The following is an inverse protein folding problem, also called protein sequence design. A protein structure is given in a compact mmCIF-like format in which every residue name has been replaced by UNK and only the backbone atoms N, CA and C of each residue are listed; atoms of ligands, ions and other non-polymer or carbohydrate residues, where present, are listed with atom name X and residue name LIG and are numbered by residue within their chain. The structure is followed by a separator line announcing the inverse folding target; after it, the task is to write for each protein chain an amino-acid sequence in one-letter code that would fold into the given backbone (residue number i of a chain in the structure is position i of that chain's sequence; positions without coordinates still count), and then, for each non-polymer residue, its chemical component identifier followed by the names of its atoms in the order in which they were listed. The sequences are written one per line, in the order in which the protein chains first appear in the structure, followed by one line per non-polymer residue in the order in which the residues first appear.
data_IF_913148829090
#
_entry.id   IF_913148829090
#
_cell.length_a   1.000
_cell.length_b   1.000
_cell.length_c   1.000
_cell.angle_alpha   90.00
_cell.angle_beta   90.00
_cell.angle_gamma   90.00
#
_symmetry.space_group_name_H-M   'P 1'
#
loop_
_entity.id
_entity.type
_entity.pdbx_description
1 polymer ?
#
# COMPACT_ATOMS: atom_id res chain seq x y z
N UNK A 1 34.26 12.22 -49.83
CA UNK A 1 33.76 12.89 -50.99
C UNK A 1 32.72 12.17 -51.63
N UNK A 2 31.57 12.09 -51.07
CA UNK A 2 30.36 11.98 -52.69
C UNK A 2 29.11 12.84 -52.02
N UNK A 3 28.69 14.24 -52.56
CA UNK A 3 27.95 14.87 -52.14
C UNK A 3 26.35 14.14 -52.86
N UNK A 4 25.37 14.21 -52.00
CA UNK A 4 23.86 13.97 -52.25
C UNK A 4 23.04 15.15 -51.89
N UNK A 5 22.92 15.84 -53.09
CA UNK A 5 21.95 17.31 -53.29
C UNK A 5 20.63 17.52 -53.23
N UNK A 6 20.39 18.18 -52.08
CA UNK A 6 19.02 18.78 -52.05
C UNK A 6 17.85 18.50 -52.90
N UNK A 7 16.22 18.51 -52.55
CA UNK A 7 15.04 19.04 -53.12
C UNK A 7 14.08 19.24 -51.98
N UNK A 8 14.23 20.52 -51.59
CA UNK A 8 12.97 21.07 -50.92
C UNK A 8 12.34 21.80 -52.43
N UNK A 9 10.51 21.62 -51.79
CA UNK A 9 9.76 21.63 -52.48
C UNK A 9 8.73 22.42 -51.64
N UNK A 10 8.66 23.77 -51.54
CA UNK A 10 7.21 24.28 -51.08
C UNK A 10 6.47 24.57 -51.58
N UNK A 11 4.95 24.52 -50.82
CA UNK A 11 3.72 24.68 -52.19
C UNK A 11 3.06 25.75 -50.88
N UNK A 12 3.20 27.06 -51.51
CA UNK A 12 2.30 28.02 -50.98
C UNK A 12 1.38 27.63 -51.42
N UNK A 13 0.25 27.24 -50.63
CA UNK A 13 -1.31 27.65 -51.16
C UNK A 13 -1.75 29.07 -50.26
N UNK A 14 -1.79 30.53 -50.98
CA UNK A 14 -2.22 31.85 -50.79
C UNK A 14 -4.02 31.35 -50.27
N UNK A 15 -4.55 31.41 -49.51
CA UNK A 15 -6.17 31.95 -49.41
C UNK A 15 -6.38 33.22 -48.53
N UNK A 16 -6.22 34.80 -49.23
CA UNK A 16 -6.94 35.40 -48.42
C UNK A 16 -8.22 35.70 -48.37
N UNK A 17 -8.51 35.87 -47.13
CA UNK A 17 -10.19 35.94 -46.51
C UNK A 17 -10.07 37.56 -46.10
N UNK A 18 -10.15 38.19 -46.74
CA UNK A 18 -10.94 39.83 -46.58
C UNK A 18 -11.20 40.51 -45.26
N UNK A 19 -10.05 41.41 -45.03
CA UNK A 19 -10.13 41.87 -43.48
C UNK A 19 -11.40 43.12 -43.69
N UNK A 20 -12.33 43.10 -42.71
CA UNK A 20 -12.78 44.01 -42.22
C UNK A 20 -13.05 44.83 -41.01
N UNK A 21 -13.36 46.19 -40.66
CA UNK A 21 -12.85 46.87 -40.35
C UNK A 21 -13.41 47.11 -38.56
N UNK A 22 -12.11 47.62 -38.05
CA UNK A 22 -12.00 47.52 -36.20
C UNK A 22 -13.47 48.47 -35.47
N UNK A 23 -13.44 47.71 -34.41
CA UNK A 23 -13.75 48.34 -33.17
C UNK A 23 -12.82 48.36 -32.34
N UNK A 24 -12.39 49.81 -32.00
CA UNK A 24 -11.04 49.05 -30.59
C UNK A 24 -11.74 49.38 -29.31
N UNK A 25 -11.85 48.57 -27.90
CA UNK A 25 -11.79 49.13 -27.13
C UNK A 25 -10.33 48.32 -26.26
N UNK A 26 -9.34 48.92 -25.80
CA UNK A 26 -8.33 48.42 -24.52
C UNK A 26 -8.29 49.11 -23.19
N UNK A 27 -8.04 48.72 -22.51
CA UNK A 27 -6.75 47.73 -21.98
C UNK A 27 -7.16 47.14 -20.73
N UNK A 28 -6.80 46.23 -20.05
CA UNK A 28 -5.99 45.96 -18.98
C UNK A 28 -5.59 44.48 -18.43
N UNK A 29 -3.98 44.16 -18.86
CA UNK A 29 -3.37 43.54 -18.03
C UNK A 29 -3.54 41.94 -17.31
N UNK A 30 -2.59 41.62 -17.83
CA UNK A 30 -2.01 40.52 -17.00
C UNK A 30 -2.17 39.19 -16.32
N UNK A 31 -1.70 38.08 -16.81
CA UNK A 31 -0.90 37.21 -16.68
C UNK A 31 -1.66 35.33 -16.76
N UNK A 32 -1.23 34.74 -17.49
CA UNK A 32 -1.41 33.70 -17.64
C UNK A 32 -1.58 33.15 -16.11
N UNK A 33 -3.24 32.24 -16.35
CA UNK A 33 -3.58 30.94 -15.09
C UNK A 33 -2.67 29.94 -15.92
N UNK A 34 -1.85 29.59 -14.71
CA UNK A 34 -1.02 28.60 -14.58
C UNK A 34 -2.53 27.39 -14.69
N UNK A 35 -2.43 26.16 -15.46
CA UNK A 35 -3.27 25.54 -15.38
C UNK A 35 -2.54 24.56 -13.75
N UNK A 36 -3.62 24.90 -12.84
CA UNK A 36 -3.53 24.44 -11.48
C UNK A 36 -2.87 22.87 -11.92
N UNK A 37 -1.76 22.18 -11.05
CA UNK A 37 -1.63 21.02 -11.13
C UNK A 37 -2.84 20.82 -10.44
N UNK A 38 -3.91 19.74 -11.50
CA UNK A 38 -4.76 18.49 -10.80
C UNK A 38 -3.56 17.87 -10.31
N UNK A 39 -3.40 18.04 -8.96
CA UNK A 39 -3.52 17.39 -7.83
C UNK A 39 -3.86 15.96 -7.60
N UNK A 40 -4.55 15.10 -8.30
CA UNK A 40 -5.39 13.96 -8.52
C UNK A 40 -5.29 13.33 -6.46
N UNK A 41 -6.50 14.16 -6.07
CA UNK A 41 -6.29 13.24 -5.01
C UNK A 41 -6.40 11.73 -5.08
N UNK A 42 -5.53 11.01 -5.10
CA UNK A 42 -5.01 9.77 -5.31
C UNK A 42 -6.33 9.02 -4.10
N UNK A 43 -7.02 7.96 -4.45
CA UNK A 43 -7.83 7.44 -3.78
C UNK A 43 -6.67 6.60 -2.99
N UNK A 44 -6.36 7.09 -2.18
CA UNK A 44 -5.53 6.18 -1.05
C UNK A 44 -5.96 5.73 0.09
N UNK A 45 -7.42 4.68 0.10
CA UNK A 45 -8.12 3.84 0.99
C UNK A 45 -7.22 2.55 1.49
N UNK A 46 -6.61 2.41 0.30
CA UNK A 46 -5.93 0.93 0.93
C UNK A 46 -4.27 1.26 2.02
N UNK A 47 -3.71 2.53 1.75
CA UNK A 47 -2.93 3.35 2.71
C UNK A 47 -3.29 3.55 4.18
N UNK A 48 -4.42 3.35 4.82
CA UNK A 48 -5.39 3.69 6.00
C UNK A 48 -5.27 2.31 6.36
N UNK A 49 -4.88 0.89 5.91
CA UNK A 49 -4.50 0.49 6.24
C UNK A 49 -2.86 -0.22 6.97
N UNK A 50 -2.46 0.68 7.53
CA UNK A 50 -1.46 0.64 8.33
C UNK A 50 -1.58 1.89 9.69
N UNK A 51 -0.55 1.63 10.70
CA UNK A 51 -0.58 2.64 11.24
C UNK A 51 -0.12 4.09 10.78
N UNK A 52 0.10 5.19 11.45
CA UNK A 52 0.69 6.39 11.42
C UNK A 52 2.42 6.17 11.34
N UNK A 53 2.97 7.02 10.73
CA UNK A 53 4.25 7.02 10.54
C UNK A 53 5.18 7.39 12.22
N UNK A 54 6.09 6.19 12.35
CA UNK A 54 6.80 6.15 13.31
C UNK A 54 5.76 6.16 14.89
N UNK A 55 5.09 4.71 14.79
CA UNK A 55 4.50 4.23 15.83
C UNK A 55 4.72 3.34 15.91
N UNK A 56 4.72 2.76 17.19
CA UNK A 56 5.09 1.50 17.75
C UNK A 56 3.92 0.53 18.39
N UNK A 57 3.45 -0.54 17.91
CA UNK A 57 2.41 -1.08 18.87
C UNK A 57 3.16 -2.59 19.42
N UNK A 58 2.42 -2.42 20.28
CA UNK A 58 2.54 -4.21 21.20
C UNK A 58 1.22 -4.99 21.02
N UNK A 59 1.75 -5.94 20.03
CA UNK A 59 0.82 -7.16 20.47
C UNK A 59 1.03 -8.42 21.24
N UNK A 60 -0.12 -8.99 21.99
CA UNK A 60 -0.23 -9.95 23.08
C UNK A 60 -0.38 -11.04 22.44
N UNK A 61 0.58 -12.12 22.45
CA UNK A 61 0.45 -12.99 21.65
C UNK A 61 0.40 -14.49 23.23
N UNK A 62 -0.32 -15.11 22.05
CA UNK A 62 -0.98 -16.58 22.60
C UNK A 62 -0.54 -17.87 21.74
N UNK A 63 -0.28 -19.25 22.68
CA UNK A 63 -0.06 -20.18 21.92
C UNK A 63 1.20 -20.64 22.28
N UNK A 64 2.16 -20.07 21.56
CA UNK A 64 3.62 -20.10 21.82
C UNK A 64 4.37 -18.78 21.93
N UNK A 65 5.94 -18.90 22.51
CA UNK A 65 6.69 -17.76 22.34
C UNK A 65 6.93 -16.60 21.67
N UNK A 66 6.46 -16.95 20.66
CA UNK A 66 6.72 -16.29 19.35
C UNK A 66 5.89 -15.35 18.89
N UNK A 67 4.64 -15.81 19.45
CA UNK A 67 3.21 -14.68 18.98
C UNK A 67 3.04 -13.30 19.27
N UNK A 68 3.42 -13.11 20.53
CA UNK A 68 4.15 -11.67 21.10
C UNK A 68 5.37 -11.24 20.00
N UNK A 69 4.28 -9.93 19.69
CA UNK A 69 5.52 -9.19 18.88
C UNK A 69 5.37 -7.61 19.18
N UNK A 70 6.13 -6.65 18.61
CA UNK A 70 6.02 -5.34 18.75
C UNK A 70 6.21 -4.50 17.07
N UNK A 71 5.56 -3.87 16.86
CA UNK A 71 5.63 -3.61 15.15
C UNK A 71 5.15 -1.91 14.98
N UNK A 72 6.86 -2.24 14.45
CA UNK A 72 7.27 -0.44 14.14
C UNK A 72 7.09 -0.22 12.71
N UNK A 73 6.26 0.82 12.63
CA UNK A 73 5.48 1.67 11.01
C UNK A 73 6.11 2.84 10.73
N UNK A 74 6.67 2.74 9.67
CA UNK A 74 7.60 4.10 9.06
C UNK A 74 6.43 4.33 7.29
N UNK A 75 6.91 5.57 6.97
CA UNK A 75 6.50 6.05 5.83
C UNK A 75 7.59 6.59 5.27
N UNK A 76 8.41 6.26 4.96
CA UNK A 76 9.33 6.92 4.24
C UNK A 76 9.37 8.34 3.13
N UNK A 77 7.95 7.82 2.40
CA UNK A 77 7.47 8.28 1.09
C UNK A 77 6.03 7.56 1.05
N UNK A 78 5.53 8.88 0.12
CA UNK A 78 4.20 9.25 0.38
C UNK A 78 3.26 7.53 -0.17
N UNK A 79 3.92 6.36 -1.12
CA UNK A 79 3.24 5.39 -1.36
C UNK A 79 3.80 4.06 -0.59
N UNK A 80 4.74 4.49 -0.03
CA UNK A 80 5.91 3.00 0.72
C UNK A 80 5.77 3.34 2.31
N UNK A 81 5.39 1.82 2.93
CA UNK A 81 5.66 1.58 3.88
C UNK A 81 6.77 0.80 4.39
N UNK A 82 7.37 1.01 4.86
CA UNK A 82 7.88 -0.20 6.24
C UNK A 82 7.77 -0.30 7.11
N UNK A 83 7.70 -1.58 7.88
CA UNK A 83 7.77 -2.59 8.66
C UNK A 83 8.79 -2.83 10.00
N UNK A 84 9.03 -2.95 11.15
CA UNK A 84 9.39 -3.94 11.88
C UNK A 84 8.76 -4.52 12.74
N UNK A 85 9.07 -5.85 12.57
CA UNK A 85 8.07 -6.59 13.75
C UNK A 85 9.44 -7.42 14.37
N UNK A 86 9.13 -7.22 15.71
CA UNK A 86 10.30 -7.93 16.59
C UNK A 86 9.26 -8.78 17.34
N UNK A 87 9.65 -9.69 17.57
CA UNK A 87 8.90 -10.71 18.13
C UNK A 87 9.79 -11.79 19.25
N UNK A 88 11.11 -10.98 19.55
CA UNK A 88 11.81 -11.59 20.76
C UNK A 88 12.67 -12.24 19.96
N UNK A 89 12.82 -13.09 19.29
CA UNK A 89 13.47 -13.88 18.32
C UNK A 89 14.69 -13.11 17.42
N UNK A 90 13.71 -12.91 16.56
CA UNK A 90 14.22 -11.71 15.20
C UNK A 90 13.70 -10.45 14.81
N UNK A 91 13.96 -9.77 14.16
CA UNK A 91 13.47 -8.31 13.79
C UNK A 91 12.86 -9.14 12.22
N UNK A 92 11.84 -8.76 11.29
CA UNK A 92 11.64 -8.80 9.94
C UNK A 92 11.33 -7.71 10.18
N UNK A 93 12.18 -7.02 8.96
CA UNK A 93 11.36 -5.59 8.08
C UNK A 93 10.99 -6.25 6.42
N UNK A 94 9.71 -5.44 6.44
CA UNK A 94 9.17 -5.62 5.44
C UNK A 94 8.96 -4.02 4.98
N UNK A 95 8.89 -3.93 3.37
CA UNK A 95 8.90 -2.85 2.57
C UNK A 95 7.43 -3.12 1.85
N UNK A 96 6.42 -2.21 1.69
CA UNK A 96 5.45 -1.94 0.81
C UNK A 96 5.06 -0.68 0.07
N UNK A 97 4.77 -1.23 -1.00
CA UNK A 97 4.33 0.08 -1.89
C UNK A 97 2.65 0.16 -2.11
N UNK A 98 2.05 0.72 -2.28
CA UNK A 98 0.44 1.54 -2.14
C UNK A 98 0.80 1.98 -3.31
N UNK A 99 -0.93 1.26 -3.72
CA UNK A 99 -1.55 1.51 -5.27
C UNK A 99 -2.73 1.22 -4.99
N UNK A 100 -3.44 2.51 -5.77
CA UNK A 100 -4.98 2.10 -5.77
C UNK A 100 -5.55 1.20 -5.85
N UNK A 101 -4.79 -0.67 -6.46
CA UNK A 101 -5.80 -1.91 -6.43
C UNK A 101 -4.92 -2.69 -5.45
N UNK A 102 -3.85 -2.38 -5.21
CA UNK A 102 -3.44 -3.02 -4.28
C UNK A 102 -1.77 -2.67 -3.19
N UNK A 103 -1.78 -2.93 -1.67
CA UNK A 103 -0.65 -3.15 -0.89
C UNK A 103 0.51 -4.41 -1.76
N UNK A 104 1.49 -3.70 -1.95
CA UNK A 104 2.15 -4.68 -2.89
C UNK A 104 3.48 -4.67 -1.87
N UNK A 105 3.82 -6.09 -1.45
CA UNK A 105 5.59 -6.07 -0.46
C UNK A 105 6.21 -6.36 -1.24
N UNK A 106 7.28 -5.81 -1.24
CA UNK A 106 8.85 -5.23 -2.16
C UNK A 106 9.98 -6.58 -1.80
N UNK A 107 9.89 -6.34 -0.84
CA UNK A 107 11.17 -7.12 0.31
C UNK A 107 10.88 -8.01 1.65
N UNK A 108 11.20 -8.72 1.90
CA UNK A 108 11.04 -9.24 3.42
C UNK A 108 12.19 -9.79 3.77
N UNK A 109 12.62 -9.40 4.86
CA UNK A 109 13.98 -9.33 5.74
C UNK A 109 14.02 -10.17 6.96
N UNK A 110 14.16 -10.84 7.73
CA UNK A 110 14.09 -11.88 8.52
C UNK A 110 16.22 -11.04 9.32
N UNK A 111 15.93 -11.18 10.59
CA UNK A 111 17.39 -10.92 11.15
C UNK A 111 17.61 -9.65 10.58
N UNK A 112 16.78 -9.02 11.02
CA UNK A 112 16.61 -7.22 10.09
C UNK A 112 17.51 -6.27 11.55
N UNK A 113 18.72 -6.26 12.01
CA UNK A 113 18.81 -5.46 13.21
C UNK A 113 19.63 -4.22 12.81
N UNK A 114 20.20 -4.14 11.36
CA UNK A 114 20.32 -2.59 11.23
C UNK A 114 20.30 -2.42 9.88
N UNK A 115 18.69 -2.59 9.62
CA UNK A 115 18.17 -2.64 8.19
C UNK A 115 17.94 -1.51 7.53
N UNK A 116 19.06 -0.76 6.14
CA UNK A 116 18.28 0.35 5.89
C UNK A 116 17.31 0.38 5.07
N UNK A 117 16.41 1.53 4.92
CA UNK A 117 15.54 1.84 4.21
C UNK A 117 15.88 2.29 2.74
N UNK A 118 15.55 1.54 1.94
CA UNK A 118 16.07 2.33 0.01
C UNK A 118 15.89 3.54 -0.02
N UNK A 119 16.62 3.96 -0.79
CA UNK A 119 16.27 5.41 -1.48
C UNK A 119 15.41 5.25 -2.56
N UNK A 120 14.44 6.81 -2.93
CA UNK A 120 12.97 6.37 -3.47
C UNK A 120 13.39 5.71 -4.79
N UNK A 121 14.53 5.94 -5.59
CA UNK A 121 14.82 5.41 -6.43
C UNK A 121 15.00 3.97 -6.82
N UNK A 122 15.62 2.80 -5.70
CA UNK A 122 15.68 2.21 -5.48
C UNK A 122 14.52 1.35 -5.09
N UNK A 123 13.37 2.13 -4.49
CA UNK A 123 12.32 1.35 -3.98
C UNK A 123 11.43 1.38 -5.12
N UNK A 124 11.99 2.70 -5.90
CA UNK A 124 10.79 2.28 -7.68
C UNK A 124 11.28 1.43 -7.86
N UNK A 125 12.43 1.31 -8.54
CA UNK A 125 13.04 -0.20 -9.28
C UNK A 125 12.58 -1.56 -8.63
N UNK A 126 12.14 -1.69 -7.48
CA UNK A 126 12.21 -2.57 -6.74
C UNK A 126 10.32 -3.19 -7.28
N UNK A 127 10.43 -4.71 -7.68
CA UNK A 127 9.92 -5.46 -8.18
C UNK A 127 8.26 -6.16 -7.00
N UNK A 128 7.29 -6.17 -7.12
CA UNK A 128 6.50 -6.75 -6.07
C UNK A 128 6.70 -8.23 -6.18
N UNK A 129 6.73 -8.57 -5.20
CA UNK A 129 6.89 -10.13 -4.55
C UNK A 129 5.79 -10.95 -4.31
N UNK A 130 4.64 -9.76 -3.08
CA UNK A 130 3.39 -10.67 -2.82
C UNK A 130 2.82 -9.38 -2.76
N UNK A 131 1.33 -9.89 -2.50
CA UNK A 131 0.44 -8.78 -2.50
C UNK A 131 -0.27 -8.81 -1.08
N UNK A 132 -0.19 -8.15 -0.01
CA UNK A 132 -0.21 -7.97 1.51
C UNK A 132 -1.98 -7.36 1.38
N UNK A 133 -2.41 -6.68 0.80
CA UNK A 133 -3.85 -6.59 0.30
C UNK A 133 -4.25 -6.10 -0.59
N UNK A 134 -5.50 -6.38 -1.36
CA UNK A 134 -6.12 -6.38 -2.85
C UNK A 134 -7.28 -5.25 -2.33
N UNK A 135 -7.81 -4.42 -3.53
CA UNK A 135 -9.03 -3.76 -4.27
C UNK A 135 -9.39 -4.76 -4.95
N UNK A 136 -11.30 -4.87 -5.01
CA UNK A 136 -11.51 -4.39 -4.38
C UNK A 136 -12.23 -4.75 -2.75
N UNK A 137 -12.48 -3.79 -1.27
CA UNK A 137 -12.54 -4.59 -0.64
C UNK A 137 -13.48 -5.16 -0.03
N UNK A 138 -13.91 -6.12 -0.66
CA UNK A 138 -15.40 -6.70 -0.90
C UNK A 138 -15.37 -8.14 -0.73
N UNK A 139 -15.77 -8.84 -0.05
CA UNK A 139 -16.07 -10.17 0.78
C UNK A 139 -16.44 -10.64 -0.97
N UNK A 140 -15.48 -11.97 -0.79
CA UNK A 140 -15.19 -12.70 -2.15
C UNK A 140 -13.86 -12.56 -2.62
N UNK A 141 -13.34 -11.05 -2.60
CA UNK A 141 -11.83 -10.81 -3.38
C UNK A 141 -10.95 -11.70 -2.63
N UNK A 142 -10.43 -11.50 -4.12
CA UNK A 142 -9.21 -13.19 -4.08
C UNK A 142 -8.15 -12.39 -4.33
N UNK A 143 -6.56 -12.56 -3.75
CA UNK A 143 -5.47 -12.49 -4.11
C UNK A 143 -4.59 -12.93 -3.53
N UNK A 144 -3.18 -13.46 -4.02
CA UNK A 144 -2.33 -14.56 -3.70
C UNK A 144 -2.56 -15.76 -2.68
N UNK A 145 -3.52 -16.53 -2.72
CA UNK A 145 -3.98 -16.92 -2.23
C UNK A 145 -4.84 -16.72 -0.80
N UNK A 146 -5.20 -15.61 -0.46
CA UNK A 146 -5.59 -14.68 0.49
C UNK A 146 -6.98 -14.65 -0.25
N UNK A 147 -7.97 -14.38 0.69
CA UNK A 147 -9.41 -14.56 0.48
C UNK A 147 -10.17 -13.72 0.99
N UNK A 148 -10.82 -11.97 0.95
CA UNK A 148 -11.81 -11.25 1.83
C UNK A 148 -12.87 -12.16 2.33
N UNK A 149 -13.27 -12.53 3.30
CA UNK A 149 -14.03 -13.11 4.34
C UNK A 149 -15.13 -12.59 4.88
N UNK A 150 -14.94 -11.38 5.48
CA UNK A 150 -15.70 -10.77 5.74
C UNK A 150 -15.49 -9.28 5.98
N UNK A 151 -16.09 -8.00 6.37
CA UNK A 151 -15.81 -6.32 5.96
C UNK A 151 -16.43 -5.66 7.18
N UNK A 152 -17.47 -6.31 7.60
CA UNK A 152 -18.05 -6.25 8.85
C UNK A 152 -17.61 -6.25 10.39
N UNK A 153 -16.35 -7.37 10.81
CA UNK A 153 -16.63 -7.71 11.68
C UNK A 153 -15.91 -7.13 12.60
N UNK A 154 -16.47 -7.49 13.91
CA UNK A 154 -15.77 -6.64 15.23
C UNK A 154 -15.05 -7.57 16.02
N UNK A 155 -13.94 -7.17 16.63
CA UNK A 155 -12.76 -7.66 17.28
C UNK A 155 -12.97 -6.51 18.53
N UNK A 156 -12.82 -7.16 19.91
CA UNK A 156 -12.46 -6.91 20.96
C UNK A 156 -10.91 -7.27 21.54
N UNK A 157 -10.34 -6.04 21.55
CA UNK A 157 -8.96 -6.15 21.81
C UNK A 157 -8.77 -5.37 23.86
N UNK A 158 -7.69 -5.69 24.23
CA UNK A 158 -7.42 -5.36 25.74
C UNK A 158 -7.29 -3.62 25.44
N UNK A 159 -6.92 -2.85 23.92
CA UNK A 159 -7.08 -1.42 23.78
C UNK A 159 -8.50 -0.88 23.58
N UNK A 160 -9.25 -1.72 22.84
CA UNK A 160 -10.48 -1.34 22.56
C UNK A 160 -11.34 -2.02 21.57
N UNK A 161 -13.07 -2.17 21.26
CA UNK A 161 -13.56 -2.77 20.70
C UNK A 161 -13.38 -2.06 19.06
N UNK A 162 -12.86 -2.71 18.23
CA UNK A 162 -12.78 -2.36 16.37
C UNK A 162 -14.05 -2.97 15.74
N UNK A 163 -14.60 -1.76 14.94
CA UNK A 163 -15.67 -2.22 14.06
C UNK A 163 -15.06 -2.16 12.20
N UNK A 164 -16.27 -2.69 11.66
CA UNK A 164 -15.66 -2.72 10.34
C UNK A 164 -14.40 -3.02 10.07
N UNK A 165 -14.33 -4.17 10.73
CA UNK A 165 -12.57 -5.25 10.49
C UNK A 165 -12.74 -6.07 9.40
N UNK A 166 -11.85 -6.17 8.65
CA UNK A 166 -11.31 -6.98 7.18
C UNK A 166 -11.06 -7.50 7.46
N UNK A 167 -11.82 -9.46 7.49
CA UNK A 167 -11.07 -10.67 7.56
C UNK A 167 -10.50 -11.47 6.27
N UNK A 168 -9.43 -11.39 6.14
CA UNK A 168 -8.47 -12.06 4.93
C UNK A 168 -7.99 -13.72 5.46
N UNK A 169 -8.05 -14.43 5.09
CA UNK A 169 -8.03 -15.97 5.11
C UNK A 169 -7.29 -16.22 3.70
N UNK A 170 -6.26 -17.08 4.31
CA UNK A 170 -4.74 -17.56 3.36
C UNK A 170 -5.11 -19.32 3.74
N UNK A 171 -5.72 -20.39 3.45
CA UNK A 171 -5.95 -21.52 3.40
C UNK A 171 -4.36 -22.04 2.97
N UNK A 172 -3.65 -23.36 3.88
CA UNK A 172 -2.17 -23.48 3.33
C UNK A 172 -2.74 -24.54 2.48
N UNK A 173 -1.26 -25.35 2.69
CA UNK A 173 -1.23 -26.89 2.75
C UNK A 173 -1.38 -27.96 3.99
N UNK A 174 -1.94 -29.04 4.06
CA UNK A 174 -2.32 -29.76 4.72
C UNK A 174 -3.70 -29.32 5.66
N UNK A 175 -4.29 -27.90 5.09
CA UNK A 175 -5.59 -27.77 5.65
C UNK A 175 -5.48 -26.33 7.04
N UNK A 176 -3.80 -26.45 7.14
CA UNK A 176 -3.94 -25.02 7.75
C UNK A 176 -4.67 -23.74 7.02
N UNK A 177 -4.46 -23.21 8.61
CA UNK A 177 -5.32 -21.75 8.03
C UNK A 177 -4.68 -20.44 8.65
N UNK A 178 -4.28 -19.47 7.85
CA UNK A 178 -3.81 -18.01 8.33
C UNK A 178 -4.48 -17.15 8.09
N UNK A 179 -5.27 -16.19 9.01
CA UNK A 179 -5.93 -15.40 9.04
C UNK A 179 -5.58 -13.72 9.66
N UNK A 180 -5.62 -13.09 9.29
CA UNK A 180 -5.56 -11.82 9.19
C UNK A 180 -6.81 -11.01 9.25
N UNK A 181 -6.46 -9.90 10.58
CA UNK A 181 -7.84 -8.76 10.61
C UNK A 181 -7.32 -7.34 10.33
N UNK A 182 -7.94 -6.89 9.63
CA UNK A 182 -6.84 -5.45 9.27
C UNK A 182 -8.39 -4.71 9.55
N UNK A 183 -7.79 -3.41 10.21
CA UNK A 183 -8.83 -2.07 10.07
C UNK A 183 -8.14 -0.94 10.26
N UNK A 184 -8.95 0.30 9.37
CA UNK A 184 -8.65 1.34 8.99
C UNK A 184 -7.76 2.41 10.10
N UNK A 185 -7.20 3.01 10.07
CA UNK A 185 -6.28 3.62 10.45
C UNK A 185 -4.92 3.10 12.10
N UNK A 186 -5.04 1.69 11.47
CA UNK A 186 -4.57 0.34 12.52
C UNK A 186 -3.61 -0.77 11.91
N UNK A 187 -4.31 -0.76 10.62
CA UNK A 187 -3.44 -1.75 9.76
C UNK A 187 -4.21 -3.24 10.25
N UNK A 188 -3.20 -4.44 10.94
CA UNK A 188 -3.62 -5.65 11.54
C UNK A 188 -3.20 -5.41 12.57
N UNK A 189 -4.59 -5.79 13.27
CA UNK A 189 -5.32 -5.57 14.87
C UNK A 189 -4.87 -7.03 15.18
N UNK A 190 -5.19 -8.08 14.57
CA UNK A 190 -5.31 -9.70 15.17
C UNK A 190 -4.56 -10.48 13.59
N UNK A 191 -3.79 -11.80 14.13
CA UNK A 191 -3.33 -12.68 12.87
C UNK A 191 -3.64 -14.05 13.81
N UNK A 192 -4.36 -15.10 13.70
CA UNK A 192 -4.29 -16.23 13.91
C UNK A 192 -3.74 -17.67 13.01
N UNK A 193 -2.86 -18.08 13.34
CA UNK A 193 -2.47 -18.90 12.43
C UNK A 193 -3.21 -20.42 12.83
N UNK A 194 -3.96 -21.12 12.31
CA UNK A 194 -4.35 -22.44 13.26
C UNK A 194 -4.02 -23.87 12.30
N UNK A 195 -3.25 -24.31 13.23
CA UNK A 195 -2.32 -25.82 12.40
C UNK A 195 -3.67 -26.81 12.66
N UNK A 196 -4.13 -27.33 11.28
CA UNK A 196 -5.33 -28.44 11.84
C UNK A 196 -4.54 -30.02 11.45
N UNK A 197 -4.91 -30.67 12.46
CA UNK A 197 -3.99 -32.18 12.35
C UNK A 197 -5.44 -32.85 12.84
N UNK A 198 -5.11 -34.06 12.25
CA UNK A 198 -6.24 -35.19 12.63
C UNK A 198 -6.51 -35.45 14.02
N UNK A 199 -5.71 -35.15 14.98
CA UNK A 199 -5.73 -35.80 16.50
C UNK A 199 -6.50 -34.23 17.10
N UNK A 200 -6.10 -32.69 16.89
CA UNK A 200 -5.76 -31.46 17.15
C UNK A 200 -5.88 -30.32 16.45
N UNK A 201 -6.93 -29.29 16.94
CA UNK A 201 -6.98 -28.17 16.24
C UNK A 201 -5.73 -27.51 17.58
N UNK A 202 -4.59 -26.37 17.10
CA UNK A 202 -3.31 -25.55 17.73
C UNK A 202 -3.95 -24.37 16.85
N UNK A 203 -4.04 -23.25 17.65
CA UNK A 203 -4.38 -21.97 17.30
C UNK A 203 -3.02 -20.70 17.91
N UNK A 204 -2.26 -20.34 17.35
CA UNK A 204 -1.43 -18.88 17.88
C UNK A 204 -2.27 -18.43 17.06
N UNK A 205 -2.26 -17.10 18.40
CA UNK A 205 -2.91 -15.68 17.92
C UNK A 205 -1.94 -14.52 18.26
N UNK A 206 -1.75 -13.00 17.81
CA UNK A 206 -1.38 -11.99 17.98
C UNK A 206 -2.28 -11.18 18.30
N UNK A 207 -2.07 -10.06 19.39
CA UNK A 207 -3.66 -9.62 19.01
C UNK A 207 -3.23 -8.09 19.53
N UNK A 208 -3.58 -7.26 18.67
CA UNK A 208 -3.27 -5.45 19.30
C UNK A 208 -3.70 -5.07 20.31
N UNK A 209 -2.74 -4.89 21.09
CA UNK A 209 -2.78 -4.45 22.71
C UNK A 209 -2.87 -2.74 23.16
N UNK A 210 -2.01 -2.31 22.43
CA UNK A 210 -1.68 -1.06 22.77
C UNK A 210 -0.72 0.02 21.90
N UNK A 211 -0.40 0.98 22.16
CA UNK A 211 0.36 1.80 21.77
C UNK A 211 1.57 2.32 22.54
N UNK A 212 3.05 1.98 22.11
CA UNK A 212 4.19 2.63 23.03
C UNK A 212 4.60 3.56 22.81
#
# INVERSE_FOLDING_TARGET
MKRFLFLIIPFLFLIACQANEEEIIEPNNDTPTSAENETTIQDKTLAEFFQEDQTIANFKGEGNEYASYTLQTQHPYENYVVTYEDNGGTIVQRIYRITKDNIGLLSEMGEAYDPVIPSFKELESMQVIDIYLAAPLEVGTRFNDWEIISTLETVETEFHTFENVIVIEKKEEQGNITRKYLVKDYGEIKREFIMVSDEAEVIVTSTFEKLL
#
